data_IF_363369328495
#
_entry.id   IF_363369328495
#
_cell.length_a   1.000
_cell.length_b   1.000
_cell.length_c   1.000
_cell.angle_alpha   90.00
_cell.angle_beta   90.00
_cell.angle_gamma   90.00
#
_symmetry.space_group_name_H-M   'P 1'
#
loop_
_entity.id
_entity.type
_entity.pdbx_description
1 polymer ?
#
# COMPACT_ATOMS: atom_id res chain seq x y z
N UNK A 1 39.27 41.08 -9.51
CA UNK A 1 39.29 39.26 -9.51
C UNK A 1 38.08 39.37 -9.95
N UNK A 2 37.94 38.52 -11.12
CA UNK A 2 36.66 38.41 -12.07
C UNK A 2 36.01 37.40 -11.63
N UNK A 3 34.54 37.88 -10.90
CA UNK A 3 33.90 37.23 -10.56
C UNK A 3 32.71 36.68 -11.90
N UNK A 4 32.92 36.06 -12.25
CA UNK A 4 32.25 34.58 -13.07
C UNK A 4 30.78 34.51 -12.55
N UNK A 5 30.06 35.05 -13.22
CA UNK A 5 28.86 34.87 -12.57
C UNK A 5 28.08 33.42 -12.69
N UNK A 6 27.08 32.86 -12.04
CA UNK A 6 26.97 31.59 -12.15
C UNK A 6 26.14 31.28 -13.24
N UNK A 7 25.76 30.51 -13.93
CA UNK A 7 25.39 30.11 -15.31
C UNK A 7 23.71 30.74 -14.98
N UNK A 8 23.32 31.06 -15.82
CA UNK A 8 21.77 31.96 -15.21
C UNK A 8 21.08 31.36 -17.21
N UNK A 9 20.18 30.52 -16.20
CA UNK A 9 19.31 29.86 -17.50
C UNK A 9 17.63 30.84 -17.34
N UNK A 10 17.60 30.77 -18.32
CA UNK A 10 15.96 31.70 -18.69
C UNK A 10 14.76 31.03 -17.44
N UNK A 11 14.12 31.53 -16.99
CA UNK A 11 12.89 31.21 -16.54
C UNK A 11 11.76 30.38 -17.50
N UNK A 12 11.56 31.10 -18.55
CA UNK A 12 10.55 30.83 -19.51
C UNK A 12 10.74 29.51 -19.86
N UNK A 13 12.16 29.39 -20.58
CA UNK A 13 12.51 28.01 -21.44
C UNK A 13 13.55 27.27 -21.55
N UNK A 14 14.02 27.31 -20.34
CA UNK A 14 15.29 26.99 -19.32
C UNK A 14 16.56 26.58 -19.71
N UNK A 15 16.78 27.74 -21.37
CA UNK A 15 17.70 28.29 -21.85
C UNK A 15 19.03 28.83 -21.30
N UNK A 16 20.05 28.46 -21.27
CA UNK A 16 21.29 29.33 -20.94
C UNK A 16 21.57 30.15 -22.28
N UNK A 17 21.24 30.69 -23.00
CA UNK A 17 21.39 31.78 -23.82
C UNK A 17 21.18 33.16 -23.56
N UNK A 18 21.86 33.81 -22.43
CA UNK A 18 21.31 34.76 -21.78
C UNK A 18 22.42 35.76 -22.22
N UNK A 19 21.60 37.10 -22.75
CA UNK A 19 22.19 38.30 -22.90
C UNK A 19 21.48 39.57 -21.81
N UNK A 20 22.81 40.07 -21.48
CA UNK A 20 22.67 41.01 -20.49
C UNK A 20 21.83 42.08 -21.31
N UNK A 21 21.28 43.25 -20.91
CA UNK A 21 20.52 43.88 -21.37
C UNK A 21 21.49 45.80 -21.04
N UNK A 22 20.65 45.47 -19.76
CA UNK A 22 21.45 46.88 -18.33
C UNK A 22 21.36 46.60 -17.73
N UNK A 23 21.63 46.90 -16.61
CA UNK A 23 21.54 46.87 -15.07
C UNK A 23 21.73 45.35 -15.17
N UNK A 24 20.91 45.11 -13.66
CA UNK A 24 20.25 43.54 -13.44
C UNK A 24 19.38 42.80 -14.55
N UNK A 25 19.06 43.56 -15.91
CA UNK A 25 18.42 43.06 -17.01
C UNK A 25 19.35 42.01 -17.83
N UNK A 26 18.25 40.95 -18.31
CA UNK A 26 18.89 39.85 -18.89
C UNK A 26 17.43 39.41 -19.89
N UNK A 27 18.15 39.12 -21.08
CA UNK A 27 17.28 38.71 -22.10
C UNK A 27 17.78 37.07 -22.48
N UNK A 28 16.39 36.05 -22.77
CA UNK A 28 17.35 35.15 -23.20
C UNK A 28 16.90 35.18 -24.87
N UNK A 29 18.14 34.63 -25.37
CA UNK A 29 18.21 34.75 -26.92
C UNK A 29 17.52 33.47 -27.90
N UNK A 30 17.19 33.07 -26.87
CA UNK A 30 16.01 31.53 -27.19
C UNK A 30 14.51 31.96 -27.56
N UNK A 31 14.00 32.33 -26.63
CA UNK A 31 12.43 32.93 -26.36
C UNK A 31 12.22 34.48 -26.43
N UNK A 32 13.19 35.40 -26.56
CA UNK A 32 12.89 36.31 -26.38
C UNK A 32 12.75 37.31 -25.34
N UNK A 33 12.30 36.45 -23.87
CA UNK A 33 12.11 36.35 -22.69
C UNK A 33 12.90 37.48 -22.28
N UNK A 34 13.22 38.93 -21.17
CA UNK A 34 13.42 39.40 -20.54
C UNK A 34 13.33 39.47 -19.09
N UNK A 35 14.44 39.53 -18.25
CA UNK A 35 13.81 38.72 -16.61
C UNK A 35 15.51 39.71 -15.82
N UNK A 36 15.14 39.99 -14.41
CA UNK A 36 16.22 41.22 -13.69
C UNK A 36 16.61 39.46 -12.68
N UNK A 37 18.00 40.01 -12.27
CA UNK A 37 18.79 39.28 -11.21
C UNK A 37 19.22 40.26 -9.83
N UNK A 38 18.91 40.59 -8.74
CA UNK A 38 19.50 41.77 -7.74
C UNK A 38 20.53 40.61 -6.67
N UNK A 39 21.58 41.06 -6.86
CA UNK A 39 22.22 40.43 -5.74
C UNK A 39 23.20 41.56 -4.50
N UNK A 40 22.95 41.58 -3.42
CA UNK A 40 23.77 42.00 -2.42
C UNK A 40 24.71 41.47 -1.78
N UNK A 41 25.34 42.32 -0.32
CA UNK A 41 26.59 42.30 -0.19
C UNK A 41 26.68 41.27 0.54
N UNK A 42 25.90 40.49 1.72
CA UNK A 42 25.40 39.65 2.17
C UNK A 42 26.45 38.25 1.72
N UNK A 43 26.52 37.93 0.95
CA UNK A 43 27.08 36.82 0.07
C UNK A 43 28.60 36.88 -0.19
N UNK A 44 29.22 37.84 -0.08
CA UNK A 44 30.81 38.05 0.21
C UNK A 44 31.57 37.41 1.40
N UNK A 45 30.93 37.46 2.17
CA UNK A 45 31.69 37.49 3.38
C UNK A 45 31.92 35.36 4.05
N UNK A 46 31.61 34.51 2.76
CA UNK A 46 31.28 33.10 3.20
C UNK A 46 32.78 32.13 2.67
N UNK A 47 33.57 32.50 2.19
CA UNK A 47 34.72 32.37 1.56
C UNK A 47 36.21 31.76 2.45
N UNK A 48 36.25 32.24 3.53
CA UNK A 48 37.26 32.09 4.22
C UNK A 48 37.40 30.86 5.52
N UNK A 49 36.33 30.38 5.88
CA UNK A 49 36.23 29.13 6.18
C UNK A 49 35.31 27.94 6.36
N UNK A 50 35.70 27.62 4.27
CA UNK A 50 34.68 26.66 3.89
C UNK A 50 35.79 25.58 3.25
N UNK A 51 37.13 25.46 4.42
CA UNK A 51 37.87 24.28 4.16
C UNK A 51 38.00 23.29 4.65
N UNK A 52 38.12 23.19 5.92
CA UNK A 52 38.33 22.11 7.30
C UNK A 52 36.90 21.64 8.13
N UNK A 53 35.55 22.27 7.82
CA UNK A 53 34.34 21.72 8.72
C UNK A 53 33.08 21.49 7.86
N UNK A 54 33.10 21.16 6.48
CA UNK A 54 32.21 20.75 5.43
C UNK A 54 31.85 19.66 5.13
N UNK A 55 31.74 18.56 6.06
CA UNK A 55 31.16 17.30 5.58
C UNK A 55 30.53 16.66 7.11
N UNK A 56 30.35 17.39 7.60
CA UNK A 56 29.71 16.54 8.70
C UNK A 56 28.44 17.60 9.06
N UNK A 57 27.77 18.52 8.77
CA UNK A 57 26.47 19.42 8.46
C UNK A 57 25.56 19.84 8.11
N UNK A 58 25.36 18.90 6.66
CA UNK A 58 24.37 19.06 5.75
C UNK A 58 23.56 18.18 5.44
N UNK A 59 23.10 17.69 6.90
CA UNK A 59 22.41 16.65 6.85
C UNK A 59 21.04 17.11 7.17
N UNK A 60 20.77 18.41 7.61
CA UNK A 60 19.56 18.87 8.39
C UNK A 60 18.82 20.23 7.59
N UNK A 61 18.59 20.45 6.26
CA UNK A 61 17.49 21.22 6.35
C UNK A 61 17.34 20.77 4.74
N UNK A 62 15.76 20.41 4.42
CA UNK A 62 14.98 20.31 3.34
C UNK A 62 14.92 18.54 2.66
N UNK A 63 13.81 17.35 3.24
CA UNK A 63 12.65 18.11 3.93
C UNK A 63 11.93 19.26 3.43
N UNK A 64 11.53 19.02 2.07
CA UNK A 64 10.38 20.13 2.23
C UNK A 64 9.57 19.97 0.69
N UNK A 65 10.01 19.07 -0.16
CA UNK A 65 9.40 18.95 -1.48
C UNK A 65 9.07 17.56 -1.83
N UNK A 66 9.44 16.02 -1.10
CA UNK A 66 8.88 14.79 -1.27
C UNK A 66 7.15 14.74 -1.37
N UNK A 67 6.56 15.89 -1.25
CA UNK A 67 4.90 15.88 -1.56
C UNK A 67 4.67 17.20 -2.12
N UNK A 68 4.62 17.09 -3.28
CA UNK A 68 2.98 18.13 -3.41
C UNK A 68 2.56 17.66 -4.90
N UNK A 69 1.75 16.45 -5.09
CA UNK A 69 0.67 15.85 -5.80
C UNK A 69 1.20 16.37 -7.43
N UNK A 70 1.01 15.49 -7.98
CA UNK A 70 0.58 15.36 -9.45
C UNK A 70 0.61 16.21 -10.77
N UNK A 71 0.94 15.32 -11.89
CA UNK A 71 0.07 16.26 -12.86
C UNK A 71 0.94 14.89 -14.20
N UNK A 72 -0.05 13.84 -14.46
CA UNK A 72 -1.32 14.00 -15.70
C UNK A 72 -0.63 13.44 -16.98
N UNK A 73 -0.92 12.58 -17.43
CA UNK A 73 -1.56 12.15 -18.59
C UNK A 73 -1.10 10.92 -19.44
N UNK A 74 -2.13 9.84 -20.32
CA UNK A 74 -1.76 9.40 -21.14
C UNK A 74 -1.19 7.86 -21.25
N UNK A 75 -2.19 6.54 -21.66
CA UNK A 75 -3.14 5.78 -22.35
C UNK A 75 -3.32 5.10 -22.92
N UNK A 76 -3.88 3.95 -22.59
CA UNK A 76 -4.28 3.31 -23.84
C UNK A 76 -3.42 1.69 -24.12
N UNK A 77 -4.53 0.78 -23.47
CA UNK A 77 -4.45 -0.60 -24.47
C UNK A 77 -3.42 -1.65 -24.97
N UNK A 78 -3.71 -2.91 -24.00
CA UNK A 78 -4.06 -3.92 -25.16
C UNK A 78 -3.48 -5.37 -24.33
N UNK A 79 -5.09 -6.10 -24.45
CA UNK A 79 -4.80 -7.95 -23.95
C UNK A 79 -3.67 -8.84 -25.00
N UNK A 80 -3.68 -9.85 -23.79
CA UNK A 80 -3.67 -11.02 -23.96
C UNK A 80 -3.65 -12.08 -23.45
N UNK A 81 -3.87 -13.14 -23.54
CA UNK A 81 -3.89 -14.59 -22.83
C UNK A 81 -2.55 -15.24 -22.80
N UNK A 82 -2.20 -15.98 -21.78
CA UNK A 82 -2.02 -17.41 -22.33
C UNK A 82 -2.12 -18.45 -20.97
N UNK A 83 -2.48 -19.88 -21.36
CA UNK A 83 -3.30 -20.93 -21.04
C UNK A 83 -1.86 -21.59 -20.13
N UNK A 84 -2.70 -22.46 -18.95
CA UNK A 84 -1.95 -22.95 -17.93
C UNK A 84 -2.13 -24.43 -18.53
N UNK A 85 -0.90 -25.37 -18.35
CA UNK A 85 -1.10 -26.97 -18.77
C UNK A 85 -1.10 -28.05 -17.60
N UNK A 86 -2.09 -28.65 -17.51
CA UNK A 86 -2.30 -29.47 -16.41
C UNK A 86 -1.12 -30.47 -16.04
N UNK A 87 -0.56 -30.94 -15.04
CA UNK A 87 0.34 -32.04 -14.68
C UNK A 87 -0.27 -32.48 -13.94
N UNK A 88 -0.73 -33.89 -14.08
CA UNK A 88 -0.61 -35.42 -13.91
C UNK A 88 -0.70 -36.10 -12.09
N UNK A 89 -1.98 -36.26 -12.12
CA UNK A 89 -2.72 -36.99 -10.94
C UNK A 89 -1.68 -38.04 -9.74
N UNK A 90 -1.36 -37.99 -8.76
CA UNK A 90 -1.45 -39.03 -8.04
C UNK A 90 -2.86 -40.10 -7.41
N UNK A 91 -2.90 -41.75 -8.28
CA UNK A 91 -4.17 -41.91 -7.42
C UNK A 91 -3.82 -42.42 -6.25
N UNK A 92 -5.35 -42.58 -5.54
CA UNK A 92 -4.93 -43.20 -3.76
C UNK A 92 -6.76 -43.57 -3.98
N UNK A 93 -6.67 -45.06 -3.72
CA UNK A 93 -7.44 -45.82 -2.34
C UNK A 93 -9.10 -45.61 -2.76
N UNK A 94 -9.23 -46.66 -2.72
CA UNK A 94 -10.91 -46.39 -3.03
C UNK A 94 -12.35 -46.65 -1.72
N UNK A 95 -11.43 -46.08 -0.82
CA UNK A 95 -12.81 -45.74 0.48
C UNK A 95 -13.72 -44.55 0.58
N UNK A 96 -14.75 -44.45 0.16
CA UNK A 96 -15.74 -43.00 0.33
C UNK A 96 -14.97 -42.68 1.38
N UNK A 97 -14.38 -41.76 1.80
CA UNK A 97 -14.21 -40.67 2.53
C UNK A 97 -15.38 -40.40 3.17
N UNK A 98 -15.97 -40.57 4.54
CA UNK A 98 -16.54 -40.16 5.43
C UNK A 98 -17.01 -38.78 5.40
N UNK A 99 -17.76 -37.78 4.55
CA UNK A 99 -17.26 -36.61 4.49
C UNK A 99 -18.15 -36.22 5.55
N UNK A 100 -18.04 -35.02 6.49
CA UNK A 100 -18.37 -34.45 7.39
C UNK A 100 -18.91 -32.69 7.11
N UNK A 101 -19.59 -31.87 7.72
CA UNK A 101 -19.89 -30.52 7.37
C UNK A 101 -18.48 -29.87 8.32
N UNK A 102 -18.14 -28.57 7.56
CA UNK A 102 -17.32 -27.81 8.74
C UNK A 102 -17.37 -27.00 9.69
N UNK A 103 -17.63 -27.35 10.34
CA UNK A 103 -17.94 -26.70 11.54
C UNK A 103 -17.40 -25.54 12.61
N UNK A 104 -18.12 -24.73 13.43
CA UNK A 104 -17.60 -24.13 13.85
C UNK A 104 -16.02 -24.72 14.74
N UNK A 105 -15.61 -26.17 15.52
CA UNK A 105 -14.80 -26.75 16.06
C UNK A 105 -13.49 -26.89 15.08
N UNK A 106 -13.78 -26.91 13.47
CA UNK A 106 -13.08 -26.74 12.72
C UNK A 106 -12.25 -25.10 12.64
N UNK A 107 -13.14 -24.33 12.96
CA UNK A 107 -12.70 -22.88 12.84
C UNK A 107 -11.31 -22.48 13.99
N UNK A 108 -11.89 -23.30 15.39
CA UNK A 108 -11.45 -23.11 16.55
C UNK A 108 -9.90 -23.47 16.56
N UNK A 109 -9.77 -24.96 15.90
CA UNK A 109 -8.84 -25.67 15.36
C UNK A 109 -7.65 -24.98 14.59
N UNK A 110 -8.60 -23.92 13.82
CA UNK A 110 -7.25 -23.23 13.06
C UNK A 110 -7.25 -23.80 11.80
N UNK A 111 -8.08 -24.55 10.86
CA UNK A 111 -7.99 -24.61 9.75
C UNK A 111 -8.08 -23.65 8.72
N UNK A 112 -7.52 -23.65 7.58
CA UNK A 112 -6.87 -23.14 6.58
C UNK A 112 -8.31 -22.09 5.97
N UNK A 113 -8.81 -21.34 5.60
CA UNK A 113 -9.81 -20.94 4.87
C UNK A 113 -9.36 -20.20 3.64
N UNK A 114 -7.47 -19.65 3.13
CA UNK A 114 -7.18 -18.65 2.48
C UNK A 114 -7.63 -18.93 1.20
N UNK A 115 -8.17 -20.19 0.61
CA UNK A 115 -8.62 -20.66 -0.48
C UNK A 115 -9.77 -19.92 -1.31
N UNK A 116 -10.60 -19.69 -0.20
CA UNK A 116 -12.54 -19.28 0.20
C UNK A 116 -11.87 -17.81 0.20
N UNK A 117 -11.28 -17.11 0.82
CA UNK A 117 -10.38 -15.81 0.54
C UNK A 117 -10.32 -15.21 -0.58
N UNK A 118 -9.38 -15.90 -1.48
CA UNK A 118 -8.84 -16.04 -2.91
C UNK A 118 -10.22 -15.56 -3.83
N UNK A 119 -10.84 -16.79 -3.67
CA UNK A 119 -11.53 -17.39 -4.53
C UNK A 119 -13.19 -16.29 -4.23
N UNK A 120 -12.80 -15.71 -2.90
CA UNK A 120 -13.83 -14.65 -2.41
C UNK A 120 -13.63 -13.31 -2.99
N UNK A 121 -12.17 -12.55 -2.74
CA UNK A 121 -11.89 -11.46 -3.51
C UNK A 121 -11.71 -11.47 -4.64
N UNK A 122 -11.16 -12.71 -5.60
CA UNK A 122 -11.57 -12.41 -7.40
C UNK A 122 -12.98 -12.52 -7.81
N UNK A 123 -13.65 -13.07 -6.88
CA UNK A 123 -15.44 -12.93 -7.66
C UNK A 123 -15.68 -11.25 -7.06
N UNK A 124 -15.25 -11.00 -5.58
CA UNK A 124 -15.54 -9.84 -5.74
C UNK A 124 -15.63 -8.51 -6.59
N UNK A 125 -14.38 -8.94 -7.11
CA UNK A 125 -13.53 -8.10 -8.10
C UNK A 125 -14.20 -8.05 -9.54
N UNK A 126 -14.11 -9.36 -9.78
CA UNK A 126 -14.36 -9.49 -11.49
C UNK A 126 -15.65 -10.15 -11.65
N UNK A 127 -16.30 -10.89 -10.76
CA UNK A 127 -17.27 -12.01 -10.67
C UNK A 127 -18.60 -11.14 -10.58
N UNK A 128 -18.55 -10.28 -9.18
CA UNK A 128 -20.32 -9.66 -9.41
C UNK A 128 -20.37 -8.69 -10.34
N UNK A 129 -20.93 -8.55 -11.05
CA UNK A 129 -21.55 -7.92 -12.65
C UNK A 129 -22.06 -6.64 -11.84
N UNK A 130 -21.92 -5.51 -12.89
CA UNK A 130 -22.12 -4.37 -12.46
C UNK A 130 -23.87 -4.62 -13.43
N UNK A 131 -24.81 -4.04 -12.23
CA UNK A 131 -25.64 -3.68 -13.00
C UNK A 131 -26.14 -1.99 -13.82
N UNK A 132 -27.07 -1.61 -14.61
CA UNK A 132 -27.04 -0.78 -15.22
C UNK A 132 -27.08 0.68 -14.11
N UNK A 133 -25.66 1.23 -13.78
CA UNK A 133 -24.96 1.87 -12.99
C UNK A 133 -25.00 3.66 -13.71
N UNK A 134 -25.35 3.90 -14.63
CA UNK A 134 -25.42 5.08 -15.62
C UNK A 134 -24.38 6.12 -15.61
N UNK A 135 -24.17 7.07 -14.15
CA UNK A 135 -23.11 7.83 -14.02
C UNK A 135 -22.16 7.37 -13.11
N UNK A 136 -22.74 6.21 -12.18
CA UNK A 136 -21.79 6.02 -11.26
C UNK A 136 -20.51 4.97 -11.68
N UNK A 137 -19.50 5.07 -11.29
CA UNK A 137 -18.15 4.24 -11.33
C UNK A 137 -17.75 3.80 -10.03
N UNK A 138 -17.35 2.39 -9.94
CA UNK A 138 -16.80 1.87 -8.69
C UNK A 138 -15.41 2.72 -8.79
N UNK A 139 -15.07 3.33 -6.92
CA UNK A 139 -14.16 4.15 -7.45
C UNK A 139 -12.57 3.29 -6.90
N UNK A 140 -13.10 2.22 -5.94
CA UNK A 140 -11.96 1.53 -5.03
C UNK A 140 -12.25 0.13 -5.59
N UNK A 141 -10.98 -0.71 -5.03
CA UNK A 141 -11.52 -2.44 -5.37
C UNK A 141 -12.05 -2.70 -3.87
N UNK A 142 -13.49 -3.68 -4.38
CA UNK A 142 -14.29 -4.15 -3.23
C UNK A 142 -13.05 -4.64 -1.67
N UNK A 143 -13.81 -4.10 -0.37
CA UNK A 143 -12.70 -4.12 0.37
C UNK A 143 -13.51 -5.29 1.49
N UNK A 144 -12.81 -6.09 2.15
CA UNK A 144 -13.72 -7.76 2.74
C UNK A 144 -14.10 -6.71 4.15
N UNK A 145 -14.79 -6.11 4.72
CA UNK A 145 -15.53 -6.34 5.81
C UNK A 145 -16.01 -7.16 7.05
N UNK A 146 -16.27 -8.32 6.50
CA UNK A 146 -16.77 -9.27 7.40
C UNK A 146 -16.89 -10.75 6.96
N UNK A 147 -16.22 -11.71 7.54
CA UNK A 147 -16.03 -13.20 7.13
C UNK A 147 -16.82 -13.75 8.45
N UNK A 148 -18.12 -14.56 7.88
CA UNK A 148 -19.04 -15.65 9.02
C UNK A 148 -19.26 -16.85 8.38
N UNK A 149 -18.71 -18.17 9.29
CA UNK A 149 -19.03 -19.45 8.82
C UNK A 149 -21.02 -19.56 9.65
N UNK A 150 -22.25 -19.77 8.88
CA UNK A 150 -23.27 -20.37 9.27
C UNK A 150 -23.29 -21.77 9.35
N UNK A 151 -23.61 -22.18 10.10
CA UNK A 151 -23.89 -23.85 9.97
C UNK A 151 -24.63 -24.40 10.73
N UNK A 152 -25.15 -25.61 10.23
CA UNK A 152 -26.24 -26.23 10.99
C UNK A 152 -26.22 -27.75 11.13
N UNK A 153 -27.30 -28.70 11.77
CA UNK A 153 -26.73 -30.05 11.62
C UNK A 153 -26.59 -30.50 9.85
N UNK A 154 -27.29 -30.32 8.87
CA UNK A 154 -27.52 -30.73 7.47
C UNK A 154 -27.17 -29.61 6.80
N UNK A 155 -26.61 -28.31 6.98
CA UNK A 155 -26.11 -27.21 5.76
C UNK A 155 -25.16 -26.15 6.33
N UNK A 156 -24.14 -25.78 5.82
CA UNK A 156 -23.10 -24.39 5.93
C UNK A 156 -22.65 -23.74 5.12
N UNK A 157 -22.32 -22.52 5.37
CA UNK A 157 -22.33 -21.19 4.55
C UNK A 157 -21.35 -20.67 4.94
N UNK A 158 -19.94 -20.43 4.37
CA UNK A 158 -19.16 -19.16 4.32
C UNK A 158 -19.81 -18.17 3.78
N UNK A 159 -19.53 -16.80 4.38
CA UNK A 159 -19.99 -15.72 4.09
C UNK A 159 -19.02 -14.19 4.02
N UNK A 160 -18.74 -13.83 3.07
CA UNK A 160 -17.73 -13.00 2.92
C UNK A 160 -18.61 -11.66 2.96
N UNK A 161 -18.47 -10.45 3.70
CA UNK A 161 -19.00 -9.19 3.43
C UNK A 161 -17.84 -8.27 2.56
N UNK A 162 -18.42 -7.87 1.29
CA UNK A 162 -17.79 -7.01 0.52
C UNK A 162 -17.93 -5.28 0.65
N UNK A 163 -17.75 -4.63 0.97
CA UNK A 163 -17.75 -2.96 0.70
C UNK A 163 -17.72 -2.50 -0.79
N UNK A 164 -17.88 -1.76 -1.57
CA UNK A 164 -18.05 -1.57 -2.83
C UNK A 164 -18.19 0.09 -2.82
N UNK A 165 -17.07 0.78 -2.96
CA UNK A 165 -17.31 2.26 -3.11
C UNK A 165 -17.63 3.12 -4.75
N UNK A 166 -18.43 3.54 -4.57
CA UNK A 166 -19.05 4.04 -5.84
C UNK A 166 -18.94 5.63 -6.04
N UNK A 167 -18.54 6.47 -7.07
CA UNK A 167 -18.58 8.03 -7.09
C UNK A 167 -19.13 8.41 -8.83
N UNK A 168 -19.49 9.39 -8.80
CA UNK A 168 -20.13 10.28 -9.70
C UNK A 168 -18.28 10.87 -9.99
N UNK A 169 -18.19 11.66 -11.31
CA UNK A 169 -17.71 12.27 -11.96
C UNK A 169 -17.79 13.95 -10.94
N UNK A 170 -19.52 14.52 -10.52
CA UNK A 170 -19.55 15.57 -9.71
C UNK A 170 -18.91 15.52 -8.22
N UNK A 171 -18.04 14.60 -8.07
CA UNK A 171 -17.88 13.88 -6.32
C UNK A 171 -18.80 14.00 -5.78
N UNK A 172 -20.69 13.20 -5.58
CA UNK A 172 -21.14 12.10 -5.55
C UNK A 172 -20.39 10.86 -4.96
N UNK A 173 -20.28 10.68 -3.91
CA UNK A 173 -20.02 9.20 -3.62
C UNK A 173 -21.06 8.49 -2.48
N UNK A 174 -20.45 7.14 -2.66
CA UNK A 174 -22.09 6.23 -1.86
C UNK A 174 -21.62 4.64 -1.75
N UNK A 175 -22.21 3.78 -0.96
CA UNK A 175 -21.28 2.49 -0.60
C UNK A 175 -21.95 1.31 -0.86
N UNK A 176 -21.83 -0.05 -1.24
CA UNK A 176 -22.95 -0.88 -1.16
C UNK A 176 -22.23 -2.07 -0.42
N UNK A 177 -22.77 -2.66 0.22
CA UNK A 177 -22.38 -4.29 0.84
C UNK A 177 -22.59 -5.52 0.05
N UNK A 178 -21.76 -6.21 -0.52
CA UNK A 178 -22.49 -7.27 -1.23
C UNK A 178 -21.87 -8.80 -0.21
N UNK A 179 -22.82 -9.61 -0.21
CA UNK A 179 -22.31 -10.58 0.52
C UNK A 179 -21.90 -11.61 -0.68
N UNK A 180 -21.01 -12.63 -0.43
CA UNK A 180 -20.51 -13.28 -1.31
C UNK A 180 -20.33 -15.18 -0.75
N UNK A 181 -20.99 -15.86 -1.03
CA UNK A 181 -21.25 -17.06 0.02
C UNK A 181 -20.94 -18.51 -0.63
N UNK A 182 -20.39 -18.97 0.07
CA UNK A 182 -19.98 -20.89 -0.30
C UNK A 182 -20.71 -21.82 0.86
N UNK A 183 -21.42 -22.74 -0.34
CA UNK A 183 -22.79 -23.32 0.39
C UNK A 183 -21.63 -24.57 0.41
N UNK A 184 -22.14 -25.98 1.17
CA UNK A 184 -21.55 -27.23 1.32
C UNK A 184 -20.30 -27.76 1.06
N UNK A 185 -19.60 -26.97 2.34
CA UNK A 185 -18.11 -26.69 2.80
C UNK A 185 -17.74 -28.18 3.38
N UNK A 186 -17.11 -29.68 3.07
CA UNK A 186 -16.96 -30.45 3.79
C UNK A 186 -15.44 -30.59 4.16
N UNK A 187 -15.51 -31.47 5.41
CA UNK A 187 -14.28 -31.90 6.22
C UNK A 187 -13.86 -33.22 5.91
N UNK A 188 -12.83 -34.02 5.28
CA UNK A 188 -12.57 -35.07 5.06
C UNK A 188 -11.87 -35.32 6.48
N UNK A 189 -11.84 -36.88 6.57
CA UNK A 189 -11.49 -37.68 8.49
C UNK A 189 -9.60 -37.27 8.00
N UNK A 190 -8.66 -36.91 7.25
CA UNK A 190 -7.93 -36.39 7.22
C UNK A 190 -7.25 -34.48 7.78
N UNK A 191 -8.55 -34.25 7.65
CA UNK A 191 -8.70 -32.68 8.11
C UNK A 191 -8.78 -31.73 6.83
N UNK A 192 -8.82 -32.43 5.62
CA UNK A 192 -9.19 -31.25 4.71
C UNK A 192 -10.57 -30.83 4.11
N UNK A 193 -10.28 -29.57 3.28
CA UNK A 193 -11.02 -29.67 2.91
C UNK A 193 -12.12 -29.93 1.64
N UNK A 194 -13.12 -30.15 1.32
CA UNK A 194 -13.84 -30.85 0.10
C UNK A 194 -15.21 -29.69 -0.22
N UNK A 195 -14.79 -28.68 -1.22
CA UNK A 195 -15.61 -27.69 -1.72
C UNK A 195 -15.55 -27.39 -3.24
N UNK A 196 -16.58 -27.01 -4.03
CA UNK A 196 -16.68 -27.01 -5.61
C UNK A 196 -16.00 -25.45 -5.80
N UNK A 197 -16.22 -24.68 -4.48
CA UNK A 197 -15.00 -23.62 -4.53
C UNK A 197 -15.89 -22.49 -4.76
N UNK A 198 -17.29 -22.56 -5.21
CA UNK A 198 -18.02 -21.47 -6.56
C UNK A 198 -18.69 -20.85 -5.27
N UNK A 199 -18.33 -19.35 -5.56
CA UNK A 199 -18.99 -18.50 -5.05
C UNK A 199 -20.16 -18.00 -5.37
N UNK A 200 -21.05 -17.95 -4.68
CA UNK A 200 -22.54 -17.25 -5.30
C UNK A 200 -22.71 -15.94 -4.49
N UNK A 201 -23.49 -15.08 -4.94
CA UNK A 201 -23.95 -13.48 -4.56
C UNK A 201 -25.77 -13.59 -4.62
N UNK A 202 -26.20 -13.33 -2.88
CA UNK A 202 -27.50 -13.06 -3.17
C UNK A 202 -28.11 -11.91 -4.05
N UNK A 203 -29.12 -12.22 -5.05
CA UNK A 203 -29.29 -10.83 -6.07
C UNK A 203 -29.85 -9.69 -5.36
N UNK A 204 -29.52 -9.07 -4.18
CA UNK A 204 -30.16 -7.81 -3.38
C UNK A 204 -30.02 -6.84 -4.16
N UNK A 205 -30.86 -6.18 -4.72
CA UNK A 205 -30.49 -5.19 -5.69
C UNK A 205 -31.63 -3.70 -5.14
N UNK A 206 -30.05 -2.66 -4.59
CA UNK A 206 -30.64 -1.48 -4.40
C UNK A 206 -30.36 -0.47 -5.02
N UNK A 207 -30.54 0.77 -4.90
CA UNK A 207 -31.09 2.07 -5.44
C UNK A 207 -29.54 2.52 -5.20
N UNK A 208 -28.70 2.54 -5.83
CA UNK A 208 -27.91 4.16 -6.19
C UNK A 208 -27.84 4.86 -7.24
N UNK A 209 -28.60 6.32 -6.38
CA UNK A 209 -29.38 7.22 -6.88
C UNK A 209 -30.63 6.87 -7.70
N UNK A 210 -30.58 7.03 -9.10
CA UNK A 210 -31.30 6.33 -9.72
C UNK A 210 -31.66 4.67 -10.69
N UNK A 211 -30.19 4.05 -9.95
CA UNK A 211 -29.64 3.08 -10.86
C UNK A 211 -29.67 1.53 -9.84
N UNK A 212 -29.92 0.79 -10.62
CA UNK A 212 -30.01 -0.70 -9.31
C UNK A 212 -28.63 -0.77 -9.67
N UNK A 213 -27.54 -1.66 -8.29
CA UNK A 213 -26.83 -1.88 -8.30
C UNK A 213 -26.77 -3.17 -7.04
N UNK A 214 -25.69 -4.03 -6.86
CA UNK A 214 -26.24 -5.23 -6.05
C UNK A 214 -25.84 -5.05 -4.96
N UNK A 215 -26.01 -5.30 -3.83
CA UNK A 215 -25.64 -4.98 -2.73
C UNK A 215 -26.71 -4.63 -1.87
N UNK A 216 -25.99 -4.18 -0.49
CA UNK A 216 -27.41 -3.64 0.34
C UNK A 216 -26.72 -2.23 0.44
N UNK A 217 -27.72 -1.40 1.34
CA UNK A 217 -27.09 0.17 1.65
C UNK A 217 -26.10 0.24 3.01
N UNK A 218 -26.66 -0.80 3.74
CA UNK A 218 -25.68 -0.59 4.97
C UNK A 218 -25.18 -2.14 5.51
N UNK A 219 -24.17 -1.85 6.26
CA UNK A 219 -23.75 -3.27 6.36
C UNK A 219 -24.63 -4.50 7.70
N UNK A 220 -25.09 -3.38 8.67
CA UNK A 220 -25.82 -3.83 9.30
C UNK A 220 -27.74 -4.40 8.53
N UNK A 221 -27.99 -3.97 7.62
CA UNK A 221 -28.75 -4.91 6.95
C UNK A 221 -28.45 -5.85 5.99
N UNK A 222 -27.15 -5.85 5.12
CA UNK A 222 -27.23 -7.25 5.22
C UNK A 222 -26.61 -8.44 6.19
N UNK A 223 -26.17 -7.61 6.87
CA UNK A 223 -25.84 -9.03 8.26
C UNK A 223 -27.37 -9.28 8.92
N UNK A 224 -28.45 -8.37 8.76
CA UNK A 224 -29.39 -8.54 9.23
C UNK A 224 -30.21 -9.94 8.20
N UNK A 225 -30.07 -9.97 6.78
CA UNK A 225 -30.47 -10.51 5.97
C UNK A 225 -30.04 -11.85 5.80
N UNK A 226 -28.66 -11.44 5.64
CA UNK A 226 -27.53 -13.12 5.35
C UNK A 226 -27.81 -13.95 6.48
N UNK A 227 -27.51 -12.91 7.77
CA UNK A 227 -27.42 -13.77 8.91
C UNK A 227 -28.38 -14.19 10.23
N UNK A 228 -29.03 -12.72 10.95
CA UNK A 228 -30.08 -13.13 11.92
C UNK A 228 -31.50 -13.10 11.13
N UNK A 229 -31.22 -13.20 10.14
CA UNK A 229 -32.83 -13.54 9.63
C UNK A 229 -32.67 -15.56 9.30
N UNK A 230 -31.35 -16.03 9.51
CA UNK A 230 -31.61 -17.78 9.55
C UNK A 230 -31.18 -18.19 10.88
N UNK A 231 -31.86 -17.74 11.61
CA UNK A 231 -31.87 -18.60 13.31
C UNK A 231 -31.31 -20.36 13.08
N UNK A 232 -31.80 -20.79 12.03
CA UNK A 232 -31.57 -22.10 11.77
C UNK A 232 -29.92 -22.50 12.04
N UNK A 233 -29.02 -21.57 11.82
CA UNK A 233 -27.69 -21.74 12.12
C UNK A 233 -27.11 -21.78 13.23
N UNK A 234 -25.74 -21.70 13.85
CA UNK A 234 -24.56 -21.75 14.85
C UNK A 234 -23.98 -20.36 13.46
N UNK A 235 -23.74 -19.17 14.60
CA UNK A 235 -22.99 -18.08 13.58
C UNK A 235 -22.01 -18.44 14.37
N UNK A 236 -20.51 -18.35 13.51
CA UNK A 236 -19.05 -18.21 13.98
C UNK A 236 -18.33 -16.84 13.34
N UNK A 237 -18.19 -15.64 13.56
CA UNK A 237 -17.46 -15.04 13.43
C UNK A 237 -16.31 -14.99 13.25
N UNK A 238 -15.60 -14.97 12.14
CA UNK A 238 -14.05 -15.13 11.28
C UNK A 238 -13.56 -13.86 11.84
N UNK A 239 -12.24 -13.92 12.58
CA UNK A 239 -11.82 -13.03 12.56
C UNK A 239 -10.85 -12.55 11.26
N UNK A 240 -11.66 -11.14 10.35
CA UNK A 240 -11.17 -10.60 9.00
C UNK A 240 -9.95 -10.31 9.54
N UNK A 241 -9.07 -11.39 9.25
CA UNK A 241 -6.97 -10.51 8.75
C UNK A 241 -7.44 -9.78 7.24
N UNK A 242 -7.85 -8.99 7.56
CA UNK A 242 -7.39 -8.26 6.06
C UNK A 242 -6.04 -8.64 6.06
N UNK A 243 -5.58 -9.15 5.38
CA UNK A 243 -3.91 -8.90 4.71
C UNK A 243 -3.09 -7.83 4.67
N UNK A 244 -4.16 -6.50 4.96
CA UNK A 244 -4.31 -5.53 5.09
C UNK A 244 -4.26 -4.98 6.28
N UNK A 245 -4.43 -5.13 7.75
CA UNK A 245 -4.11 -4.33 9.04
C UNK A 245 -2.87 -4.60 9.49
N UNK A 246 -1.66 -4.50 9.26
CA UNK A 246 -0.97 -4.69 10.62
C UNK A 246 -1.55 -3.92 11.50
N UNK A 247 -1.19 -4.24 12.93
CA UNK A 247 -1.76 -4.10 14.56
C UNK A 247 -1.15 -2.59 14.18
N UNK A 248 -1.83 -1.15 14.73
CA UNK A 248 -0.69 -0.41 15.16
C UNK A 248 -0.78 -0.63 16.17
N UNK A 249 0.94 -0.45 16.11
CA UNK A 249 1.74 -0.31 17.23
C UNK A 249 2.04 0.92 17.95
N UNK A 250 2.18 1.08 19.44
CA UNK A 250 2.59 1.70 20.15
C UNK A 250 3.95 2.28 19.73
N UNK A 251 4.47 3.55 20.34
CA UNK A 251 5.96 4.07 20.01
C UNK A 251 6.77 3.46 21.00
N UNK A 252 6.40 2.16 21.96
CA UNK A 252 6.98 1.89 22.86
C UNK A 252 7.09 0.19 21.82
N UNK A 253 6.41 -0.52 21.27
CA UNK A 253 6.45 -1.52 20.92
C UNK A 253 7.47 -1.54 19.08
N UNK A 254 7.27 -0.53 18.43
CA UNK A 254 8.24 -0.13 17.46
C UNK A 254 9.69 0.18 17.87
N UNK A 255 9.39 1.20 19.25
CA UNK A 255 11.13 1.12 19.83
C UNK A 255 11.73 -0.51 19.68
N UNK A 256 11.23 -1.30 20.58
CA UNK A 256 11.55 -2.61 20.81
C UNK A 256 11.91 -3.03 19.83
N UNK A 257 10.63 -3.23 18.54
CA UNK A 257 11.15 -4.06 17.18
C UNK A 257 12.26 -3.48 16.76
N UNK A 258 11.85 -2.06 16.14
CA UNK A 258 13.78 -2.11 15.70
C UNK A 258 14.81 -2.10 16.25
N UNK A 259 14.95 -2.29 17.72
CA UNK A 259 16.16 -2.53 18.88
C UNK A 259 16.56 -4.02 18.41
N UNK A 260 15.26 -5.02 18.14
CA UNK A 260 15.50 -6.20 18.36
C UNK A 260 16.21 -6.80 17.06
N UNK A 261 15.64 -5.82 15.86
CA UNK A 261 16.32 -6.01 14.57
C UNK A 261 17.68 -5.21 14.00
N UNK A 262 17.88 -4.41 15.13
CA UNK A 262 19.61 -4.18 15.50
C UNK A 262 19.55 -2.60 14.92
N UNK A 263 18.75 -2.04 14.68
CA UNK A 263 18.99 -0.41 14.06
C UNK A 263 18.78 0.60 15.47
N UNK A 264 19.52 0.29 16.23
CA UNK A 264 19.65 0.99 17.42
C UNK A 264 20.30 2.48 17.17
N UNK A 265 21.12 2.61 15.99
CA UNK A 265 22.01 3.82 16.11
C UNK A 265 21.35 5.54 15.79
N UNK A 266 20.52 5.39 15.48
CA UNK A 266 19.66 6.85 14.69
C UNK A 266 18.27 6.60 15.81
N UNK A 267 17.86 7.78 16.10
CA UNK A 267 16.47 8.15 16.79
C UNK A 267 15.53 7.62 16.13
N UNK A 268 14.48 7.12 16.58
CA UNK A 268 13.09 6.60 15.83
C UNK A 268 11.95 8.16 15.34
N UNK A 269 11.59 8.91 14.54
CA UNK A 269 10.91 9.48 14.10
C UNK A 269 9.63 9.69 13.63
N UNK A 270 8.56 9.74 13.79
CA UNK A 270 7.73 10.17 12.93
C UNK A 270 7.05 11.62 12.42
N UNK A 271 6.26 11.89 11.48
CA UNK A 271 5.65 12.72 11.15
C UNK A 271 4.55 13.12 10.79
N UNK A 272 3.61 12.03 11.90
CA UNK A 272 1.88 11.86 12.13
C UNK A 272 1.25 11.81 12.80
N UNK A 273 0.28 11.89 12.94
CA UNK A 273 -0.54 11.68 14.13
C UNK A 273 -1.15 10.65 14.11
N UNK A 274 -1.62 10.21 14.99
CA UNK A 274 -2.44 8.89 15.25
C UNK A 274 -3.80 8.75 14.06
N UNK A 275 -4.22 9.96 13.84
CA UNK A 275 -5.48 10.37 12.99
C UNK A 275 -4.91 10.41 11.76
N UNK A 276 -3.55 10.68 11.65
CA UNK A 276 -3.04 10.50 10.46
C UNK A 276 -2.71 11.78 9.81
N UNK A 277 -2.54 13.11 10.94
CA UNK A 277 -2.89 14.21 10.20
C UNK A 277 -0.93 14.53 9.85
N UNK A 278 -0.79 15.05 9.22
CA UNK A 278 0.92 15.27 8.80
C UNK A 278 1.51 16.43 10.20
N UNK A 279 2.83 15.74 10.72
CA UNK A 279 3.36 16.81 11.93
C UNK A 279 4.75 17.17 11.53
N UNK A 280 5.11 18.67 12.13
CA UNK A 280 6.45 18.19 12.02
C UNK A 280 7.20 16.88 12.96
N UNK A 281 8.35 16.18 11.74
CA UNK A 281 9.01 15.56 12.56
C UNK A 281 9.14 15.33 14.07
N UNK A 282 8.48 14.67 14.80
CA UNK A 282 8.76 14.45 16.14
C UNK A 282 9.64 13.05 16.59
N UNK A 283 10.71 13.24 17.80
CA UNK A 283 11.51 12.16 18.00
C UNK A 283 10.27 11.10 19.12
N UNK A 284 10.15 9.82 18.33
CA UNK A 284 9.45 8.54 19.14
C UNK A 284 10.32 8.28 20.59
N UNK A 285 9.33 8.10 21.77
CA UNK A 285 9.62 7.77 22.52
C UNK A 285 8.80 6.53 23.30
N UNK A 286 9.43 6.52 24.44
CA UNK A 286 8.77 4.75 25.39
C UNK A 286 7.39 5.60 25.80
N UNK A 287 6.15 5.59 25.05
CA UNK A 287 5.06 5.84 25.14
C UNK A 287 4.21 4.59 25.15
N UNK A 288 2.71 5.11 25.08
CA UNK A 288 1.90 4.15 24.77
C UNK A 288 0.89 4.77 23.34
N UNK A 289 1.65 5.96 22.78
CA UNK A 289 0.99 6.60 21.73
C UNK A 289 1.10 5.90 20.56
N UNK A 290 0.40 6.38 19.18
CA UNK A 290 0.45 4.97 18.25
C UNK A 290 0.23 5.88 17.35
N UNK A 291 1.17 5.73 16.01
CA UNK A 291 0.82 6.50 14.97
C UNK A 291 0.98 5.83 13.71
N UNK A 292 0.46 6.04 12.20
CA UNK A 292 0.51 4.94 10.99
C UNK A 292 2.00 4.80 10.78
N UNK A 293 2.89 5.86 10.80
CA UNK A 293 4.25 6.13 10.31
C UNK A 293 5.51 6.24 11.33
N UNK A 294 6.10 5.52 11.28
CA UNK A 294 7.56 5.82 11.90
C UNK A 294 8.59 5.40 10.97
N UNK A 295 9.72 6.11 10.63
CA UNK A 295 11.42 6.14 10.25
C UNK A 295 12.30 5.92 11.36
N UNK A 296 13.05 5.21 10.75
CA UNK A 296 14.88 5.46 11.27
C UNK A 296 15.76 5.53 10.73
N UNK A 297 16.76 5.79 10.58
CA UNK A 297 18.04 5.69 9.78
C UNK A 297 19.14 4.40 9.92
N UNK A 298 19.40 3.57 8.88
CA UNK A 298 20.70 2.55 9.31
C UNK A 298 21.58 2.96 8.04
N UNK A 299 22.58 2.83 8.60
CA UNK A 299 24.15 2.94 7.45
C UNK A 299 24.86 1.44 7.53
N UNK A 300 24.39 0.85 6.45
CA UNK A 300 24.98 -0.38 6.58
C UNK A 300 26.02 -0.26 6.11
N UNK A 301 27.19 -1.66 6.28
CA UNK A 301 28.86 -2.37 6.79
C UNK A 301 29.26 -1.39 5.46
N UNK A 302 28.55 -2.01 4.20
CA UNK A 302 28.45 -1.90 3.01
C UNK A 302 28.83 -0.41 2.25
N UNK A 303 28.61 0.54 3.27
CA UNK A 303 27.90 1.83 3.15
C UNK A 303 26.78 2.44 2.64
N UNK A 304 26.01 1.78 1.86
CA UNK A 304 24.57 2.04 1.75
C UNK A 304 23.49 2.42 3.24
N UNK A 305 23.05 4.22 2.84
CA UNK A 305 21.88 4.39 3.44
C UNK A 305 20.47 3.69 3.23
N UNK A 306 20.51 3.58 4.70
CA UNK A 306 18.89 2.62 4.45
C UNK A 306 18.09 3.80 5.36
N UNK A 307 17.21 4.15 4.53
CA UNK A 307 15.64 4.71 5.60
C UNK A 307 14.74 2.83 5.84
N UNK A 308 14.23 3.40 7.37
CA UNK A 308 13.52 2.42 7.74
C UNK A 308 12.61 2.39 8.13
N UNK A 309 11.28 1.56 7.48
CA UNK A 309 10.06 2.54 7.49
C UNK A 309 9.10 1.44 8.66
N UNK A 310 8.67 1.63 9.03
CA UNK A 310 7.39 0.69 10.22
C UNK A 310 6.21 1.39 9.95
N UNK A 311 5.57 0.97 8.72
CA UNK A 311 4.04 1.55 9.02
C UNK A 311 2.98 0.11 9.06
N UNK A 312 2.48 0.78 10.23
CA UNK A 312 1.05 -0.34 10.37
C UNK A 312 1.61 -1.53 10.47
N UNK A 313 2.54 -1.70 11.52
CA UNK A 313 3.57 -3.20 11.95
C UNK A 313 4.69 -4.02 10.45
N UNK A 314 4.28 -3.12 9.86
CA UNK A 314 5.25 -3.49 8.57
C UNK A 314 6.23 -2.52 8.12
N UNK A 315 7.61 -3.65 8.25
CA UNK A 315 8.52 -2.99 8.00
C UNK A 315 9.14 -3.43 6.44
N UNK A 316 9.26 -2.13 6.51
CA UNK A 316 10.09 -1.60 5.13
C UNK A 316 11.47 -0.94 4.64
N UNK A 317 12.60 -1.23 4.02
CA UNK A 317 13.71 -0.48 3.74
C UNK A 317 13.80 -0.09 2.44
N UNK A 318 14.38 1.35 2.79
CA UNK A 318 14.24 1.96 1.65
C UNK A 318 16.27 2.57 1.12
N UNK A 319 16.84 1.69 -0.23
CA UNK A 319 18.24 2.34 0.07
C UNK A 319 18.12 3.32 -0.84
N UNK A 320 18.76 4.38 -0.18
CA UNK A 320 18.69 5.94 -0.52
C UNK A 320 19.90 6.05 -1.26
N UNK A 321 20.69 5.79 -1.12
CA UNK A 321 21.88 5.44 -2.09
C UNK A 321 22.09 4.87 -3.49
N UNK A 322 21.44 3.71 -3.17
CA UNK A 322 21.03 3.24 -4.84
C UNK A 322 19.52 3.76 -5.27
N UNK A 323 18.85 4.17 -4.79
CA UNK A 323 17.71 5.26 -5.34
C UNK A 323 17.99 6.34 -6.27
N UNK A 324 19.23 6.91 -5.34
CA UNK A 324 19.60 8.54 -5.87
C UNK A 324 20.45 8.26 -7.05
N UNK A 325 21.51 7.18 -7.64
CA UNK A 325 22.29 6.98 -8.47
C UNK A 325 21.59 6.23 -9.26
N UNK A 326 20.59 4.62 -9.14
CA UNK A 326 19.81 4.16 -10.27
C UNK A 326 18.85 4.75 -10.61
N UNK A 327 18.52 5.75 -11.35
CA UNK A 327 17.59 5.93 -12.46
C UNK A 327 17.71 5.00 -13.23
N UNK A 328 18.18 4.13 -13.19
CA UNK A 328 18.25 3.15 -14.45
C UNK A 328 16.49 2.62 -14.89
N UNK A 329 15.50 2.68 -13.59
CA UNK A 329 14.82 2.00 -13.81
C UNK A 329 13.05 3.04 -13.97
N UNK A 330 13.61 4.19 -13.97
CA UNK A 330 12.51 4.96 -13.84
C UNK A 330 11.48 4.98 -12.64
N UNK A 331 11.61 3.93 -11.62
CA UNK A 331 10.77 3.72 -10.14
C UNK A 331 11.42 3.64 -9.35
N UNK A 332 11.52 4.58 -8.05
CA UNK A 332 11.98 3.73 -6.77
C UNK A 332 12.36 2.36 -6.08
N UNK A 333 13.00 1.75 -6.11
CA UNK A 333 12.76 0.41 -5.25
C UNK A 333 13.00 0.19 -3.77
N UNK A 334 11.96 -0.89 -3.08
CA UNK A 334 12.36 -0.47 -1.40
C UNK A 334 11.97 -2.15 -1.24
N UNK A 335 12.96 -2.84 -0.39
CA UNK A 335 12.60 -4.04 -0.27
C UNK A 335 11.54 -4.37 1.02
N UNK A 336 11.07 -5.22 0.97
CA UNK A 336 9.40 -5.57 2.07
C UNK A 336 9.32 -6.67 2.65
N UNK A 337 9.02 -7.14 3.43
CA UNK A 337 8.41 -8.23 3.70
C UNK A 337 7.36 -8.40 3.22
N UNK A 338 6.34 -8.34 2.89
CA UNK A 338 5.46 -8.55 2.15
C UNK A 338 5.69 -7.54 0.64
N UNK A 339 4.55 -8.43 -0.69
CA UNK A 339 4.64 -8.41 -1.52
C UNK A 339 3.69 -6.52 -1.79
N UNK A 340 2.94 -6.79 -0.79
CA UNK A 340 1.60 -5.53 -0.16
C UNK A 340 2.54 -4.77 0.58
N UNK A 341 2.23 -3.37 0.02
CA UNK A 341 2.45 -1.81 0.77
C UNK A 341 1.86 -1.33 1.25
N UNK A 342 1.42 -0.90 2.24
CA UNK A 342 0.55 0.37 2.75
C UNK A 342 0.79 1.90 2.52
N UNK A 343 0.31 1.92 1.96
CA UNK A 343 0.42 3.47 1.60
C UNK A 343 -0.35 5.12 1.82
N UNK A 344 -0.04 6.12 1.85
CA UNK A 344 -1.01 7.42 2.58
C UNK A 344 -1.36 8.04 1.29
N UNK A 345 -2.27 8.39 1.38
CA UNK A 345 -2.93 9.06 0.58
C UNK A 345 -3.23 10.64 1.08
N UNK A 346 -2.18 11.37 1.48
CA UNK A 346 -2.37 12.57 1.81
C UNK A 346 -4.10 13.74 1.62
N UNK A 347 -4.55 13.33 0.11
CA UNK A 347 -5.94 13.89 -0.38
C UNK A 347 -6.73 13.45 0.58
N UNK A 348 -6.95 12.33 0.68
CA UNK A 348 -8.31 11.58 1.87
C UNK A 348 -7.88 11.41 2.95
N UNK A 349 -6.55 11.62 3.40
CA UNK A 349 -6.12 11.34 4.56
C UNK A 349 -6.32 9.69 5.38
N UNK A 350 -6.22 8.90 3.98
CA UNK A 350 -6.43 7.22 4.33
C UNK A 350 -5.14 6.68 3.25
N UNK A 351 -5.13 5.44 4.46
CA UNK A 351 -3.87 4.66 4.65
C UNK A 351 -4.67 2.96 3.47
N UNK A 352 -3.98 2.77 2.74
CA UNK A 352 -4.44 1.97 1.77
C UNK A 352 -3.63 1.09 0.90
N UNK A 353 -3.71 -0.28 1.34
CA UNK A 353 -2.60 -1.48 1.40
C UNK A 353 -2.57 -1.74 -0.62
N UNK A 354 -2.05 -2.23 -1.08
CA UNK A 354 -2.12 -2.59 -2.97
C UNK A 354 -0.50 -3.02 -2.83
N UNK A 355 -0.60 -3.53 -3.94
CA UNK A 355 0.47 -4.44 -4.72
C UNK A 355 1.54 -3.16 -5.50
N UNK A 356 2.13 -2.64 -5.29
CA UNK A 356 2.26 -1.87 -6.18
C UNK A 356 2.78 -2.36 -7.32
N UNK A 357 2.53 -1.58 -8.69
CA UNK A 357 3.44 -1.34 -9.84
C UNK A 357 4.87 -1.47 -10.28
N UNK A 358 5.47 -2.25 -10.50
CA UNK A 358 7.08 -1.93 -10.43
C UNK A 358 7.37 -0.23 -11.46
N UNK A 359 6.80 0.27 -12.33
CA UNK A 359 6.65 1.81 -12.78
C UNK A 359 6.73 2.48 -11.88
N UNK A 360 5.58 2.65 -11.17
CA UNK A 360 5.65 3.11 -9.84
C UNK A 360 6.58 3.41 -8.49
N UNK A 361 6.70 1.78 -8.34
CA UNK A 361 7.49 1.21 -6.92
C UNK A 361 7.95 0.08 -7.38
N UNK A 362 9.17 -0.31 -7.21
CA UNK A 362 9.54 -1.65 -7.18
C UNK A 362 10.14 -2.44 -6.39
N UNK A 363 8.98 -3.36 -5.53
CA UNK A 363 8.86 -4.24 -4.33
C UNK A 363 9.85 -5.22 -4.32
N UNK A 364 10.94 -5.52 -3.57
CA UNK A 364 11.65 -6.56 -3.88
C UNK A 364 11.25 -7.62 -2.29
N UNK A 365 10.56 -8.08 -2.42
CA UNK A 365 10.38 -9.49 -1.00
C UNK A 365 11.54 -10.21 -0.68
N UNK A 366 11.63 -9.74 0.65
CA UNK A 366 12.67 -10.51 1.75
C UNK A 366 12.29 -10.91 2.84
N UNK A 367 12.66 -12.21 3.36
CA UNK A 367 11.95 -12.73 4.46
C UNK A 367 12.21 -12.10 5.64
N UNK A 368 13.07 -11.60 5.91
CA UNK A 368 13.31 -10.67 6.69
C UNK A 368 13.91 -9.51 6.96
N UNK A 369 14.00 -8.43 7.36
CA UNK A 369 14.46 -6.66 7.21
C UNK A 369 15.18 -6.81 9.01
N UNK A 370 16.33 -6.52 8.75
CA UNK A 370 17.20 -6.58 9.67
C UNK A 370 18.88 -6.08 9.32
N UNK A 371 18.88 -5.73 10.55
CA UNK A 371 20.70 -4.78 10.38
C UNK A 371 21.57 -5.80 9.75
N UNK A 372 21.66 -7.45 9.88
CA UNK A 372 22.76 -8.39 9.27
C UNK A 372 21.98 -8.20 7.96
N UNK A 373 20.87 -8.74 7.45
CA UNK A 373 20.05 -8.90 6.17
C UNK A 373 20.45 -7.37 5.57
N UNK A 374 20.28 -6.28 5.94
CA UNK A 374 20.87 -5.26 4.94
C UNK A 374 22.24 -4.74 5.27
N UNK A 375 22.96 -5.39 5.82
CA UNK A 375 24.77 -5.41 5.42
C UNK A 375 25.33 -6.69 4.76
N UNK A 376 24.43 -7.13 4.49
CA UNK A 376 24.86 -8.14 3.59
C UNK A 376 24.52 -8.22 2.05
N UNK A 377 23.68 -6.65 1.87
CA UNK A 377 23.44 -6.43 0.65
C UNK A 377 24.27 -5.20 0.16
N UNK A 378 24.78 -6.10 -1.22
CA UNK A 378 25.79 -4.81 -1.93
C UNK A 378 24.38 -3.84 -2.90
N UNK A 379 24.92 -3.26 -3.51
CA UNK A 379 24.39 -2.29 -4.62
C UNK A 379 23.68 -3.26 -5.89
N UNK A 380 24.86 -4.61 -6.08
CA UNK A 380 24.91 -5.22 -6.81
C UNK A 380 23.48 -6.33 -6.59
N UNK A 381 23.86 -7.08 -5.61
CA UNK A 381 22.73 -7.94 -4.97
C UNK A 381 20.89 -7.02 -4.85
N UNK A 382 21.65 -5.29 -4.34
CA UNK A 382 20.13 -4.99 -4.77
C UNK A 382 19.19 -5.19 -6.25
N UNK A 383 20.22 -4.93 -6.98
CA UNK A 383 19.70 -5.57 -8.30
C UNK A 383 19.44 -7.15 -8.75
N UNK A 384 19.97 -7.73 -8.01
CA UNK A 384 19.79 -9.35 -8.62
C UNK A 384 18.27 -9.86 -7.67
N UNK A 385 18.06 -9.10 -7.00
CA UNK A 385 16.62 -9.28 -6.08
C UNK A 385 15.52 -9.63 -6.97
#
# INVERSE_FOLDING_TARGET
MNMELKKVTCPNCGSSEIAKINGEQYKCNYCNTTFLIDYDQEDAQIISKKTDLKIHRSRMIFVAVSLILALLLFGGLYLSNQDYTESEAVQESSAKPELRLLDTSDIEAGIDLSEFTKAADTYAQDGVKEGYTGSWKRTDKPRLVGEYLLNSQNDNRLIFFYEYSWGKDDGESDKRYVPISFDDIFMTEDGRIKSDYKPSVDMHLEFLGNYFVYGYFDLSSAYRENITAHPEYTVTEIEVKNSEEGEEMTESEVIELLKERGFTDNPITTEYTADGEMIDKKEVGESDETHPYYQTIFLSETGEYWTIIVMKGSVIANPVGYNMESNAHGAQLILSESEVITSYDSVTNSFSDSIPNESELIVKTVDHIDAETLNSLTVEDIEAL
#
